data_IF_734047270049
#
_entry.id   IF_734047270049
#
_cell.length_a   1.000
_cell.length_b   1.000
_cell.length_c   1.000
_cell.angle_alpha   90.00
_cell.angle_beta   90.00
_cell.angle_gamma   90.00
#
_symmetry.space_group_name_H-M   'P 1'
#
loop_
_entity.id
_entity.type
_entity.pdbx_description
1 polymer ?
#
# COMPACT_ATOMS: atom_id res chain seq x y z
N UNK A 1 -18.92 -20.49 10.62
CA UNK A 1 -18.45 -21.50 10.91
C UNK A 1 -18.81 -21.84 12.50
N UNK A 2 -19.97 -22.38 13.00
CA UNK A 2 -20.15 -23.38 14.17
C UNK A 2 -19.47 -23.68 14.88
N UNK A 3 -18.88 -24.66 14.33
CA UNK A 3 -17.44 -25.47 15.12
C UNK A 3 -16.13 -24.81 15.02
N UNK A 4 -16.31 -23.36 15.14
CA UNK A 4 -15.11 -22.59 15.06
C UNK A 4 -14.03 -22.57 15.93
N UNK A 5 -12.63 -23.29 15.91
CA UNK A 5 -11.83 -23.82 17.41
C UNK A 5 -12.13 -23.27 18.58
N UNK A 6 -12.01 -21.38 17.99
CA UNK A 6 -12.13 -20.00 19.16
C UNK A 6 -13.13 -19.68 19.45
N UNK A 7 -13.56 -19.76 20.66
CA UNK A 7 -15.39 -19.56 21.14
C UNK A 7 -15.49 -18.08 20.54
N UNK A 8 -15.02 -17.18 20.74
CA UNK A 8 -14.61 -15.79 20.43
C UNK A 8 -13.96 -15.49 19.04
N UNK A 9 -14.40 -15.35 18.15
CA UNK A 9 -13.82 -15.14 16.71
C UNK A 9 -15.17 -15.84 15.78
N UNK A 10 -14.71 -15.24 14.44
CA UNK A 10 -15.69 -15.49 13.57
C UNK A 10 -17.08 -15.04 13.57
N UNK A 11 -17.15 -13.99 13.86
CA UNK A 11 -18.37 -13.07 14.39
C UNK A 11 -19.40 -12.73 12.92
N UNK A 12 -18.67 -12.46 11.85
CA UNK A 12 -19.66 -12.84 10.62
C UNK A 12 -20.39 -14.13 10.31
N UNK A 13 -21.56 -13.59 9.83
CA UNK A 13 -22.64 -14.90 9.17
C UNK A 13 -21.38 -15.11 7.59
N UNK A 14 -21.53 -14.16 7.21
CA UNK A 14 -20.96 -14.03 5.74
C UNK A 14 -19.82 -13.29 5.11
N UNK A 15 -18.63 -13.42 4.56
CA UNK A 15 -17.87 -12.73 3.83
C UNK A 15 -17.85 -12.84 2.43
N UNK A 16 -18.13 -11.36 1.69
CA UNK A 16 -17.98 -11.63 -0.22
C UNK A 16 -16.71 -10.73 -0.11
N UNK A 17 -15.90 -11.36 -0.94
CA UNK A 17 -14.41 -10.82 -1.18
C UNK A 17 -14.91 -10.39 -3.00
N UNK A 18 -15.06 -8.68 -3.08
CA UNK A 18 -15.15 -8.54 -4.34
C UNK A 18 -13.93 -8.23 -4.87
N UNK A 19 -13.45 -8.45 -6.02
CA UNK A 19 -12.21 -8.04 -6.80
C UNK A 19 -12.88 -6.53 -7.69
N UNK A 20 -12.48 -5.36 -6.80
CA UNK A 20 -12.70 -3.68 -7.63
C UNK A 20 -11.01 -3.08 -8.24
N UNK A 21 -10.59 -3.68 -9.45
CA UNK A 21 -9.19 -3.45 -9.56
C UNK A 21 -8.80 -1.69 -9.69
N UNK A 22 -9.96 -1.29 -10.12
CA UNK A 22 -9.44 0.13 -10.15
C UNK A 22 -9.57 1.02 -8.44
N UNK A 23 -8.73 1.46 -8.65
CA UNK A 23 -8.73 2.41 -7.26
C UNK A 23 -10.17 2.93 -6.73
N UNK A 24 -10.32 4.05 -7.73
CA UNK A 24 -11.11 4.79 -7.74
C UNK A 24 -12.75 4.66 -7.45
N UNK A 25 -12.90 3.49 -8.33
CA UNK A 25 -14.38 2.71 -8.28
C UNK A 25 -14.29 2.29 -6.86
N UNK A 26 -13.13 1.25 -6.17
CA UNK A 26 -13.33 0.70 -4.49
C UNK A 26 -13.27 1.95 -3.78
N UNK A 27 -12.76 2.89 -3.48
CA UNK A 27 -13.17 4.20 -3.26
C UNK A 27 -14.69 4.35 -3.16
N UNK A 28 -15.02 4.98 -4.43
CA UNK A 28 -15.97 5.12 -4.50
C UNK A 28 -17.00 3.99 -4.08
N UNK A 29 -17.12 2.82 -4.30
CA UNK A 29 -17.71 1.75 -3.62
C UNK A 29 -17.59 2.08 -1.91
N UNK A 30 -16.66 2.31 -1.18
CA UNK A 30 -16.37 2.24 0.44
C UNK A 30 -17.35 3.88 0.21
N UNK A 31 -17.91 5.16 -0.63
CA UNK A 31 -18.12 5.99 0.19
C UNK A 31 -18.95 5.98 -0.13
N UNK A 32 -20.33 5.01 -0.89
CA UNK A 32 -21.31 5.14 -1.08
C UNK A 32 -21.71 3.41 -0.44
N UNK A 33 -21.20 2.68 0.65
CA UNK A 33 -21.66 2.32 1.37
C UNK A 33 -21.95 0.62 0.97
N UNK A 34 -21.17 0.68 -0.64
CA UNK A 34 -21.43 -0.46 -1.40
C UNK A 34 -20.32 -1.94 -0.77
N UNK A 35 -19.28 -1.30 0.01
CA UNK A 35 -18.15 -2.47 0.61
C UNK A 35 -18.22 -1.55 1.68
N UNK A 36 -17.89 -3.02 2.96
CA UNK A 36 -17.45 -2.01 4.41
C UNK A 36 -16.24 -2.09 4.41
N UNK A 37 -15.18 -2.71 3.97
CA UNK A 37 -13.26 -2.72 3.90
C UNK A 37 -13.34 -2.46 2.21
N UNK A 38 -11.93 -1.69 2.49
CA UNK A 38 -10.85 -1.43 1.49
C UNK A 38 -9.24 -1.89 1.91
N UNK A 39 -9.35 -2.63 1.11
CA UNK A 39 -7.72 -2.46 0.86
C UNK A 39 -7.21 -1.49 0.24
N UNK A 40 -5.69 -1.53 0.09
CA UNK A 40 -4.61 -0.31 -0.41
C UNK A 40 -5.33 0.65 -0.81
N UNK A 41 -5.51 1.41 0.28
CA UNK A 41 -5.86 2.75 -0.04
C UNK A 41 -5.06 3.78 -0.95
N UNK A 42 -5.34 4.74 -1.59
CA UNK A 42 -4.01 5.28 -2.66
C UNK A 42 -3.77 6.59 -1.20
N UNK A 43 -3.07 6.83 -1.16
CA UNK A 43 -2.18 8.08 -0.51
C UNK A 43 -2.99 9.28 -0.72
N UNK A 44 -3.36 9.59 -2.14
CA UNK A 44 -4.05 10.52 -2.43
C UNK A 44 -5.29 11.13 -2.31
N UNK A 45 -6.18 9.58 -1.87
CA UNK A 45 -7.42 10.12 -1.10
C UNK A 45 -7.50 9.89 0.24
N UNK A 46 -6.46 9.41 0.62
CA UNK A 46 -7.15 8.85 2.51
C UNK A 46 -7.33 10.21 3.34
N UNK A 47 -7.00 12.16 2.75
CA UNK A 47 -7.60 13.31 3.45
C UNK A 47 -9.00 13.19 2.75
N UNK A 48 -9.15 12.67 1.45
CA UNK A 48 -11.09 12.81 1.38
C UNK A 48 -11.82 12.13 1.93
N UNK A 49 -11.03 10.44 2.18
CA UNK A 49 -11.78 9.56 3.02
C UNK A 49 -12.28 9.97 4.28
N UNK A 50 -11.09 10.29 4.85
CA UNK A 50 -11.15 10.37 6.34
C UNK A 50 -12.11 11.52 6.68
N UNK A 51 -12.60 12.43 5.72
CA UNK A 51 -13.28 13.42 6.05
C UNK A 51 -15.04 12.81 6.16
N UNK A 52 -15.33 11.70 5.76
CA UNK A 52 -16.25 11.07 5.94
C UNK A 52 -16.57 10.87 7.21
N UNK A 53 -17.94 10.88 7.62
CA UNK A 53 -18.26 10.06 8.94
C UNK A 53 -18.69 8.41 8.66
N UNK A 54 -18.28 7.65 9.77
CA UNK A 54 -18.53 6.32 9.22
C UNK A 54 -17.27 5.80 8.93
N UNK A 55 -16.40 6.10 8.34
CA UNK A 55 -14.96 6.07 7.80
C UNK A 55 -14.32 6.04 8.85
N UNK A 56 -13.58 4.74 9.07
CA UNK A 56 -12.27 4.75 9.89
C UNK A 56 -11.04 4.22 8.62
N UNK A 57 -10.02 5.10 8.86
CA UNK A 57 -8.16 4.79 8.35
C UNK A 57 -7.55 4.23 9.40
N UNK A 58 -7.27 2.79 8.92
CA UNK A 58 -6.14 2.48 9.50
C UNK A 58 -5.15 2.34 8.69
N UNK A 59 -3.73 2.81 9.02
CA UNK A 59 -2.49 2.75 9.00
C UNK A 59 -1.61 2.16 10.18
N UNK A 60 -1.00 0.99 9.29
CA UNK A 60 -0.10 0.23 9.92
C UNK A 60 1.10 -0.02 9.17
N UNK A 61 2.49 0.31 9.67
CA UNK A 61 3.66 -0.53 9.31
C UNK A 61 3.41 -1.76 8.27
N UNK A 62 3.31 -1.69 7.20
CA UNK A 62 3.22 -2.82 6.27
C UNK A 62 4.83 -3.54 5.80
N UNK A 63 4.78 -4.99 5.38
CA UNK A 63 6.23 -5.57 4.81
C UNK A 63 6.31 -4.83 3.04
N UNK A 64 5.71 -3.59 2.60
CA UNK A 64 6.01 -3.23 1.39
C UNK A 64 7.20 -2.53 1.20
N UNK A 65 7.58 -3.43 0.49
CA UNK A 65 9.10 -2.11 -0.01
C UNK A 65 8.92 -2.04 -1.24
N UNK A 66 9.37 -0.42 -1.72
CA UNK A 66 9.53 -0.11 -3.04
C UNK A 66 10.91 -0.43 -3.61
N UNK A 67 11.30 -0.91 -4.28
CA UNK A 67 12.47 -1.01 -4.89
C UNK A 67 12.70 -0.77 -6.76
N UNK A 68 14.03 -0.82 -6.64
CA UNK A 68 14.60 -0.45 -7.93
C UNK A 68 15.24 -1.64 -8.47
N UNK A 69 14.94 -2.97 -8.49
CA UNK A 69 15.78 -4.28 -9.16
C UNK A 69 16.85 -3.54 -10.26
N UNK A 70 17.70 -4.14 -10.69
CA UNK A 70 18.89 -4.37 -11.47
C UNK A 70 19.39 -5.57 -11.39
N UNK A 71 19.12 -5.53 -13.14
CA UNK A 71 19.90 -7.06 -13.52
C UNK A 71 21.34 -7.07 -13.64
N UNK A 72 22.00 -7.03 -12.75
CA UNK A 72 23.35 -7.39 -12.65
C UNK A 72 24.32 -8.17 -13.58
N UNK A 73 23.44 -8.81 -14.41
CA UNK A 73 24.16 -9.70 -15.48
C UNK A 73 24.13 -8.99 -16.83
N UNK A 74 23.11 -8.38 -17.31
CA UNK A 74 23.26 -6.85 -18.43
C UNK A 74 23.43 -6.37 -18.60
N UNK A 75 23.90 -5.26 -19.69
CA UNK A 75 24.29 -4.07 -19.62
C UNK A 75 22.95 -3.09 -19.70
N UNK A 76 23.12 -1.79 -19.08
CA UNK A 76 24.17 -1.26 -18.35
C UNK A 76 24.34 -1.43 -17.24
N UNK A 77 23.58 -2.55 -16.07
CA UNK A 77 23.28 -2.87 -15.32
C UNK A 77 24.36 -3.81 -14.56
N UNK A 78 25.77 -4.35 -15.18
CA UNK A 78 26.81 -5.28 -14.84
C UNK A 78 27.33 -4.42 -14.30
N UNK A 79 27.67 -2.90 -14.71
CA UNK A 79 28.71 -1.57 -14.42
C UNK A 79 28.50 -1.15 -12.86
N UNK A 80 28.75 -1.51 -11.75
CA UNK A 80 28.79 -1.27 -10.71
C UNK A 80 28.29 0.45 -10.39
N UNK A 81 29.13 1.53 -11.24
CA UNK A 81 28.89 3.06 -11.21
C UNK A 81 28.04 3.10 -11.54
N UNK A 82 26.98 2.22 -12.89
CA UNK A 82 25.65 2.84 -13.15
C UNK A 82 24.79 2.53 -11.70
N UNK A 83 24.81 1.10 -11.29
CA UNK A 83 24.14 1.20 -10.27
C UNK A 83 23.92 1.84 -9.17
N UNK A 84 25.13 2.45 -8.78
CA UNK A 84 25.59 3.43 -7.91
C UNK A 84 24.95 4.83 -8.30
N UNK A 85 25.27 5.34 -9.71
CA UNK A 85 24.88 6.59 -9.92
C UNK A 85 23.46 6.75 -9.89
N UNK A 86 22.32 5.27 -10.44
CA UNK A 86 21.26 5.47 -9.70
C UNK A 86 21.00 5.84 -8.35
N UNK A 87 21.19 4.56 -8.02
CA UNK A 87 21.13 4.39 -6.34
C UNK A 87 20.83 6.25 -5.79
N UNK A 88 22.10 7.12 -5.86
CA UNK A 88 22.51 8.27 -5.61
C UNK A 88 21.24 9.09 -6.27
N UNK A 89 20.84 9.30 -7.57
CA UNK A 89 20.13 10.16 -8.25
C UNK A 89 18.66 10.39 -7.82
N UNK A 90 18.28 8.87 -6.81
CA UNK A 90 17.00 9.20 -6.58
C UNK A 90 16.74 9.73 -5.13
N UNK A 91 15.83 11.10 -5.01
CA UNK A 91 15.44 11.89 -4.22
C UNK A 91 14.25 10.85 -3.56
N UNK A 92 15.33 10.37 -2.37
CA UNK A 92 13.51 9.87 -1.45
C UNK A 92 13.10 10.08 -0.84
N UNK A 93 13.50 11.47 -0.47
CA UNK A 93 13.03 12.43 0.71
C UNK A 93 11.51 13.14 -0.46
N UNK A 94 11.79 13.58 -1.50
CA UNK A 94 10.82 13.77 -2.81
C UNK A 94 9.77 12.92 -3.22
N UNK A 95 10.35 11.61 -3.21
CA UNK A 95 9.22 10.44 -3.55
C UNK A 95 8.27 10.21 -2.05
N UNK A 96 8.44 10.22 -1.04
CA UNK A 96 7.92 10.20 0.38
C UNK A 96 6.89 11.21 0.46
N UNK A 97 7.70 12.53 -0.07
CA UNK A 97 6.28 14.11 0.19
C UNK A 97 5.29 14.03 -0.92
N UNK A 98 6.15 13.49 -1.63
CA UNK A 98 5.14 14.06 -3.61
C UNK A 98 4.63 13.03 -3.93
N UNK A 99 4.84 11.50 -3.10
CA UNK A 99 4.05 10.53 -4.42
C UNK A 99 3.36 9.81 -2.60
N UNK A 100 3.76 9.33 -2.04
CA UNK A 100 3.53 8.73 -0.62
C UNK A 100 2.71 9.94 0.21
N UNK A 101 3.06 11.01 -0.23
CA UNK A 101 2.04 12.17 1.04
C UNK A 101 2.55 12.08 2.51
N UNK A 102 3.81 11.49 2.78
CA UNK A 102 4.20 10.80 4.18
C UNK A 102 3.73 9.61 4.70
N UNK A 103 2.77 8.84 3.70
CA UNK A 103 2.17 7.50 4.19
C UNK A 103 3.58 6.52 3.91
N UNK A 104 4.81 6.76 4.67
CA UNK A 104 5.74 5.56 4.28
C UNK A 104 7.23 5.83 5.78
N UNK A 105 8.15 4.99 5.01
CA UNK A 105 9.53 5.81 6.20
C UNK A 105 10.57 5.67 4.84
N UNK A 106 11.81 6.07 5.13
CA UNK A 106 12.69 6.19 3.72
C UNK A 106 13.30 4.78 4.76
N UNK A 107 13.49 3.99 3.44
CA UNK A 107 14.23 2.72 3.10
C UNK A 107 15.86 2.81 3.27
N UNK A 108 16.53 1.70 3.92
CA UNK A 108 17.91 1.69 3.24
C UNK A 108 18.31 0.88 2.51
N UNK A 109 17.42 0.72 1.41
CA UNK A 109 17.51 -0.81 0.43
C UNK A 109 17.76 -1.98 0.76
N UNK A 110 17.03 -2.12 2.14
CA UNK A 110 16.31 -3.55 2.19
C UNK A 110 15.34 -3.46 2.95
N UNK A 111 14.36 -4.89 2.82
CA UNK A 111 13.39 -4.44 3.39
C UNK A 111 13.09 -4.78 5.06
N UNK A 112 14.15 -5.22 5.61
CA UNK A 112 14.11 -4.93 7.42
C UNK A 112 15.41 -4.61 8.18
#
# INVERSE_FOLDING_TARGET
>A
NENYFKADAAYADSIELLTIQDPTARASALMTNSIDIMDRCDPKIVAVLSKKAGIAITEVAGNLHYTMPMDTTVAPFDNLDVRLALKYAIDREAILKSILRGHGVLGNDHPI
#
